data_IF_247030367484
#
_entry.id   IF_247030367484
#
_cell.length_a   1.000
_cell.length_b   1.000
_cell.length_c   1.000
_cell.angle_alpha   90.00
_cell.angle_beta   90.00
_cell.angle_gamma   90.00
#
_symmetry.space_group_name_H-M   'P 1'
#
loop_
_entity.id
_entity.type
_entity.pdbx_description
1 polymer ?
#
# COMPACT_ATOMS: atom_id res chain seq x y z
N UNK A 1 28.83 13.94 -23.63
CA UNK A 1 27.61 13.29 -22.90
C UNK A 1 26.72 13.46 -21.79
N UNK A 2 25.91 14.15 -21.51
CA UNK A 2 25.98 14.44 -20.24
C UNK A 2 25.24 12.89 -19.41
N UNK A 3 25.62 12.66 -18.02
CA UNK A 3 25.54 11.44 -17.23
C UNK A 3 24.78 12.25 -17.19
N UNK A 4 23.93 10.99 -16.74
CA UNK A 4 22.45 10.94 -16.21
C UNK A 4 22.75 11.51 -14.96
N UNK A 5 21.36 12.31 -14.25
CA UNK A 5 21.61 12.65 -12.73
C UNK A 5 21.70 11.68 -11.86
N UNK A 6 22.60 11.63 -11.15
CA UNK A 6 22.35 10.49 -9.34
C UNK A 6 21.16 10.21 -9.21
N UNK A 7 20.65 9.29 -8.23
CA UNK A 7 19.46 9.00 -7.49
C UNK A 7 19.57 10.39 -6.76
N UNK A 8 20.35 10.52 -5.92
CA UNK A 8 20.30 11.58 -4.99
C UNK A 8 19.99 12.63 -5.46
N UNK A 9 20.74 13.29 -6.55
CA UNK A 9 20.32 14.40 -7.16
C UNK A 9 19.14 14.56 -7.45
N UNK A 10 18.30 13.89 -8.25
CA UNK A 10 17.24 13.49 -8.59
C UNK A 10 15.83 13.71 -7.75
N UNK A 11 16.82 13.13 -6.33
CA UNK A 11 15.85 13.13 -5.13
C UNK A 11 15.84 15.05 -4.71
N UNK A 12 16.82 15.21 -4.44
CA UNK A 12 17.35 16.62 -4.30
C UNK A 12 16.33 17.54 -4.89
N UNK A 13 16.62 17.84 -6.15
CA UNK A 13 16.25 17.99 -6.75
C UNK A 13 14.16 17.94 -6.98
N UNK A 14 13.64 16.91 -6.44
CA UNK A 14 11.84 16.72 -6.16
C UNK A 14 11.81 17.06 -5.13
N UNK A 15 12.29 17.26 -3.89
CA UNK A 15 12.00 18.03 -2.52
C UNK A 15 12.51 19.43 -2.50
N UNK A 16 13.56 20.02 -3.60
CA UNK A 16 13.57 21.60 -3.19
C UNK A 16 12.45 22.46 -3.79
N UNK A 17 11.80 21.60 -5.25
CA UNK A 17 10.87 22.12 -5.95
C UNK A 17 9.08 21.43 -5.35
N UNK A 18 9.29 20.53 -4.46
CA UNK A 18 7.75 20.43 -4.22
C UNK A 18 8.00 20.73 -2.48
N UNK A 19 7.27 21.61 -2.13
CA UNK A 19 7.71 22.10 -0.55
C UNK A 19 7.19 20.75 0.44
N UNK A 20 7.41 20.62 1.60
CA UNK A 20 6.92 20.31 2.74
C UNK A 20 5.50 20.35 2.95
N UNK A 21 4.22 19.53 3.32
CA UNK A 21 3.65 19.89 4.35
C UNK A 21 3.38 20.55 5.19
N UNK A 22 1.87 21.40 5.13
CA UNK A 22 1.96 21.60 6.90
C UNK A 22 2.10 20.82 7.97
N UNK A 23 1.32 19.74 7.94
CA UNK A 23 1.35 18.73 8.51
C UNK A 23 2.49 17.69 8.79
N UNK A 24 3.55 18.39 8.19
CA UNK A 24 4.87 17.34 8.15
C UNK A 24 5.35 17.37 9.51
N UNK A 25 5.91 18.39 9.88
CA UNK A 25 6.58 18.37 11.81
C UNK A 25 5.76 18.14 12.75
N UNK A 26 4.45 18.54 12.64
CA UNK A 26 3.61 17.29 13.34
C UNK A 26 3.78 15.81 13.56
N UNK A 27 3.38 15.27 12.28
CA UNK A 27 3.70 13.93 12.17
C UNK A 27 4.85 13.77 12.42
N UNK A 28 6.18 14.34 11.99
CA UNK A 28 7.56 13.82 12.58
C UNK A 28 7.75 13.73 14.50
N UNK A 29 7.15 15.00 14.86
CA UNK A 29 7.55 14.46 15.94
C UNK A 29 6.37 13.68 16.99
N UNK A 30 5.21 12.74 16.46
CA UNK A 30 5.00 11.66 16.82
C UNK A 30 5.44 10.73 16.01
N UNK A 31 5.41 10.78 15.47
CA UNK A 31 6.55 9.34 14.52
C UNK A 31 7.85 9.40 15.44
N UNK A 32 8.68 10.44 15.48
CA UNK A 32 9.93 10.32 16.54
C UNK A 32 9.79 9.70 17.75
N UNK A 33 8.47 9.90 18.96
CA UNK A 33 8.32 9.59 20.12
C UNK A 33 7.86 8.19 20.08
N UNK A 34 7.35 7.71 19.00
CA UNK A 34 6.37 6.77 18.80
C UNK A 34 7.86 5.66 18.62
N UNK A 35 8.66 6.10 17.74
CA UNK A 35 9.67 4.85 17.20
C UNK A 35 10.81 5.24 18.53
N UNK A 36 11.33 6.50 18.98
CA UNK A 36 12.20 6.30 20.17
C UNK A 36 11.46 4.86 20.99
N UNK A 37 10.18 5.43 21.93
CA UNK A 37 9.58 4.33 23.14
C UNK A 37 9.83 2.95 22.43
N UNK A 38 9.56 2.18 21.20
CA UNK A 38 9.63 0.92 20.54
C UNK A 38 10.88 0.89 20.55
N UNK A 39 11.62 1.56 19.67
CA UNK A 39 13.42 1.28 20.05
C UNK A 39 14.06 0.85 21.32
N UNK A 40 13.88 1.57 22.54
CA UNK A 40 13.95 1.62 23.81
C UNK A 40 13.42 0.26 24.27
N UNK A 41 12.52 -0.50 24.26
CA UNK A 41 12.22 -2.01 24.93
C UNK A 41 12.53 -2.92 23.67
N UNK A 42 13.40 -2.51 22.25
CA UNK A 42 13.76 -3.39 21.44
C UNK A 42 12.26 -3.94 20.52
N UNK A 43 11.37 -3.63 20.36
CA UNK A 43 10.12 -3.94 19.61
C UNK A 43 10.82 -3.60 18.20
N UNK A 44 9.90 -4.59 17.14
CA UNK A 44 10.07 -4.23 15.85
C UNK A 44 9.20 -3.49 15.62
N UNK A 45 9.33 -2.32 14.47
CA UNK A 45 8.16 -1.92 14.37
C UNK A 45 8.40 -1.59 12.79
N UNK A 46 6.70 -1.52 12.55
CA UNK A 46 6.89 -1.37 10.92
C UNK A 46 5.86 -0.40 10.27
N UNK A 47 6.57 0.20 9.43
CA UNK A 47 5.78 1.48 8.20
C UNK A 47 4.98 0.68 7.35
N UNK A 48 3.53 0.69 7.80
CA UNK A 48 2.31 0.04 6.70
C UNK A 48 2.09 1.44 5.96
N UNK A 49 2.67 1.59 4.61
CA UNK A 49 1.44 2.54 3.87
C UNK A 49 0.58 1.90 3.24
N UNK A 50 -0.74 2.87 3.16
CA UNK A 50 -1.89 2.28 2.65
C UNK A 50 -2.95 3.22 1.80
N UNK A 51 -3.69 2.79 1.19
CA UNK A 51 -4.59 3.49 -0.09
C UNK A 51 -3.75 3.88 -0.71
N UNK A 52 -4.30 5.12 -1.77
CA UNK A 52 -3.84 5.62 -3.24
C UNK A 52 -3.14 7.20 -2.45
N UNK A 53 -2.26 7.61 -3.93
CA UNK A 53 -1.88 9.12 -3.69
C UNK A 53 -3.06 9.72 -5.02
N UNK A 54 -3.02 10.94 -4.67
CA UNK A 54 -3.58 12.16 -5.34
C UNK A 54 -2.55 12.97 -6.25
N UNK A 55 -2.75 13.26 -7.50
CA UNK A 55 -2.35 14.44 -7.96
C UNK A 55 -2.50 15.31 -8.59
N UNK A 56 -2.66 16.57 -7.88
CA UNK A 56 -3.49 17.94 -8.01
C UNK A 56 -3.25 18.25 -9.47
N UNK A 57 -4.34 18.62 -10.06
CA UNK A 57 -3.73 19.67 -11.57
C UNK A 57 -3.60 20.71 -11.37
N UNK A 58 -4.12 21.41 -10.41
CA UNK A 58 -4.12 23.08 -9.69
C UNK A 58 -3.72 23.24 -8.30
N UNK A 59 -2.77 24.08 -8.20
CA UNK A 59 -2.89 24.53 -6.51
C UNK A 59 -4.44 24.75 -5.65
N UNK A 60 -4.67 25.62 -6.53
CA UNK A 60 -6.55 25.25 -5.28
C UNK A 60 -7.16 24.20 -6.12
N UNK A 61 -6.96 23.23 -6.09
CA UNK A 61 -7.41 21.60 -6.16
C UNK A 61 -8.66 22.19 -6.45
N UNK A 62 -9.29 21.67 -7.47
CA UNK A 62 -10.86 20.95 -7.79
C UNK A 62 -10.78 20.09 -8.70
N UNK A 63 -9.67 19.35 -9.64
CA UNK A 63 -9.42 18.00 -10.09
C UNK A 63 -8.08 17.44 -9.42
N UNK A 64 -7.89 16.12 -9.77
CA UNK A 64 -7.05 15.25 -8.96
C UNK A 64 -7.28 13.96 -9.70
N UNK A 65 -5.52 13.62 -10.52
CA UNK A 65 -5.57 12.26 -10.76
C UNK A 65 -5.51 11.42 -9.79
N UNK A 66 -6.38 10.40 -9.23
CA UNK A 66 -6.07 9.51 -8.02
C UNK A 66 -5.83 8.10 -8.55
N UNK A 67 -5.15 7.28 -7.39
CA UNK A 67 -4.24 6.22 -7.67
C UNK A 67 -5.33 5.08 -6.67
N UNK A 68 -6.44 3.89 -7.83
CA UNK A 68 -7.47 3.08 -7.12
C UNK A 68 -6.94 2.60 -5.73
N UNK A 69 -6.97 2.63 -4.92
CA UNK A 69 -7.16 1.42 -3.50
C UNK A 69 -7.98 2.18 -2.24
N UNK A 70 -8.34 1.06 -2.06
CA UNK A 70 -9.17 1.54 -1.20
C UNK A 70 -8.89 1.09 0.57
N UNK A 71 -7.49 1.07 0.74
CA UNK A 71 -6.60 0.66 1.69
C UNK A 71 -6.70 -0.65 2.04
N UNK A 72 -7.55 -1.40 2.17
CA UNK A 72 -7.87 -3.36 2.63
C UNK A 72 -7.02 -3.94 3.05
N UNK A 73 -5.67 -4.14 1.97
CA UNK A 73 -4.12 -4.59 1.86
C UNK A 73 -4.07 -4.48 3.29
N UNK A 74 -3.45 -2.91 3.30
CA UNK A 74 -3.03 -2.15 4.07
C UNK A 74 -3.34 -2.11 5.77
N UNK A 75 -4.59 -1.71 5.65
CA UNK A 75 -5.51 -2.46 6.99
C UNK A 75 -5.45 -2.99 7.27
N UNK A 76 -5.99 -4.16 6.82
CA UNK A 76 -5.73 -6.11 7.52
C UNK A 76 -4.57 -6.21 7.23
N UNK A 77 -3.39 -5.88 7.25
CA UNK A 77 -2.20 -5.91 7.19
C UNK A 77 -1.60 -5.85 8.66
N UNK A 78 -2.20 -4.59 8.90
CA UNK A 78 -1.52 -3.62 10.02
C UNK A 78 -2.36 -4.03 11.48
N UNK A 79 -3.36 -4.84 11.29
CA UNK A 79 -3.96 -5.59 12.33
C UNK A 79 -3.15 -7.10 12.47
N UNK A 80 -2.59 -7.56 11.77
CA UNK A 80 -1.91 -8.76 11.95
C UNK A 80 -0.99 -9.16 12.00
N UNK A 81 0.25 -7.71 11.73
CA UNK A 81 1.25 -7.02 12.33
C UNK A 81 1.21 -6.76 13.82
N UNK A 82 -0.15 -6.33 14.33
CA UNK A 82 -0.18 -6.08 15.74
C UNK A 82 -0.31 -7.31 16.38
N UNK A 83 -0.79 -8.12 15.94
CA UNK A 83 -0.83 -9.50 16.29
C UNK A 83 0.60 -10.26 16.00
N UNK A 84 1.63 -10.16 15.82
CA UNK A 84 2.39 -10.51 14.96
C UNK A 84 3.60 -9.89 16.45
N UNK A 85 2.94 -9.08 17.19
CA UNK A 85 3.60 -8.25 18.03
C UNK A 85 4.40 -7.14 18.03
N UNK A 86 3.88 -6.85 16.59
CA UNK A 86 5.02 -5.46 15.56
C UNK A 86 3.95 -3.88 16.64
N UNK A 87 4.91 -3.31 16.37
CA UNK A 87 4.35 -1.52 16.56
C UNK A 87 4.12 -1.72 15.65
N UNK A 88 3.27 -0.70 14.84
CA UNK A 88 2.65 -0.25 13.40
C UNK A 88 2.57 1.40 13.52
N UNK A 89 3.29 2.12 12.52
CA UNK A 89 3.17 3.34 11.93
C UNK A 89 2.24 3.35 10.91
N UNK A 90 0.86 3.45 10.63
CA UNK A 90 -0.04 3.13 9.59
C UNK A 90 0.02 4.93 8.61
N UNK A 91 0.69 4.75 7.79
CA UNK A 91 0.86 6.31 6.93
C UNK A 91 -0.23 5.29 6.39
N UNK A 92 -1.12 6.66 5.43
CA UNK A 92 -2.48 6.09 4.94
C UNK A 92 -3.17 7.50 4.12
N UNK A 93 -3.26 7.05 3.32
CA UNK A 93 -4.62 7.87 2.03
C UNK A 93 -5.79 8.25 3.88
N UNK A 94 -5.78 9.37 3.52
CA UNK A 94 -7.20 10.33 4.56
C UNK A 94 -8.40 9.70 4.10
N UNK A 95 -9.57 9.61 4.80
CA UNK A 95 -10.61 8.34 4.44
C UNK A 95 -10.78 7.50 3.97
N UNK A 96 -9.22 6.60 3.39
CA UNK A 96 -9.15 5.32 3.37
C UNK A 96 -9.74 4.44 4.89
N UNK A 97 -9.79 3.11 4.48
CA UNK A 97 -9.89 1.97 5.74
C UNK A 97 -8.91 1.84 6.25
N UNK A 98 -9.37 2.18 7.27
CA UNK A 98 -8.34 1.96 8.68
C UNK A 98 -8.55 0.83 9.48
N UNK A 99 -7.24 0.22 9.95
CA UNK A 99 -7.25 -0.99 10.82
C UNK A 99 -8.16 -0.93 12.11
N UNK A 100 -8.77 -1.96 12.16
CA UNK A 100 -10.10 -2.09 13.10
C UNK A 100 -11.38 -1.26 12.63
N UNK A 101 -11.35 -0.07 12.49
CA UNK A 101 -12.47 0.98 11.64
C UNK A 101 -12.86 0.12 10.85
N UNK A 102 -12.14 -1.01 9.74
CA UNK A 102 -12.42 -1.44 8.28
C UNK A 102 -13.42 -1.97 8.73
N UNK A 103 -13.69 -3.07 9.85
CA UNK A 103 -14.67 -4.04 9.64
C UNK A 103 -16.65 -3.37 9.82
N UNK A 104 -16.35 -2.00 9.89
CA UNK A 104 -17.62 -1.21 10.00
C UNK A 104 -17.68 0.01 9.02
N UNK A 105 -16.94 0.23 8.67
CA UNK A 105 -16.79 0.94 7.49
C UNK A 105 -16.48 1.15 6.19
N UNK A 106 -17.40 0.61 5.96
CA UNK A 106 -17.44 -0.14 4.28
C UNK A 106 -19.06 0.46 3.36
N UNK A 107 -19.30 1.01 2.11
CA UNK A 107 -20.03 1.79 1.43
C UNK A 107 -21.38 0.95 1.39
N UNK A 108 -21.37 -0.30 2.10
CA UNK A 108 -22.65 -0.82 1.88
C UNK A 108 -23.67 -1.01 3.14
N UNK A 109 -23.00 -0.34 4.51
CA UNK A 109 -23.61 -0.57 5.42
C UNK A 109 -23.10 0.70 6.48
N UNK A 110 -24.36 1.08 7.05
CA UNK A 110 -24.06 2.88 8.23
C UNK A 110 -23.23 1.56 9.38
N UNK A 111 -22.91 2.64 10.09
CA UNK A 111 -22.24 1.80 11.50
C UNK A 111 -23.59 1.78 12.43
N UNK A 112 -24.30 2.30 11.90
CA UNK A 112 -26.03 2.40 12.88
C UNK A 112 -26.42 1.17 12.31
N UNK A 113 -26.19 0.60 11.52
CA UNK A 113 -26.66 -1.27 11.08
C UNK A 113 -26.41 -2.14 11.77
N UNK A 114 -25.36 -1.54 12.87
CA UNK A 114 -24.61 -2.70 13.63
C UNK A 114 -24.90 -2.65 15.32
N UNK A 115 -26.32 -1.25 15.54
CA UNK A 115 -26.88 -1.12 16.72
C UNK A 115 -28.19 -1.26 16.97
N UNK A 116 -28.56 -1.77 18.09
CA UNK A 116 -30.25 -1.46 18.46
C UNK A 116 -30.17 -1.05 19.57
N UNK A 117 -31.57 -0.67 19.81
CA UNK A 117 -31.82 -0.05 21.07
C UNK A 117 -32.36 -0.72 22.31
N UNK A 118 -31.83 -1.35 23.36
CA UNK A 118 -32.55 -1.90 24.18
C UNK A 118 -32.49 -0.98 25.28
N UNK A 119 -33.81 -1.01 26.34
CA UNK A 119 -33.81 -0.42 27.65
C UNK A 119 -33.46 0.80 27.74
N UNK A 120 -33.97 2.07 26.52
CA UNK A 120 -32.84 3.61 25.87
C UNK A 120 -31.56 3.37 26.09
N UNK A 121 -30.86 2.11 26.06
CA UNK A 121 -29.54 2.32 25.54
C UNK A 121 -29.40 2.01 24.17
N UNK A 122 -27.99 2.50 23.74
CA UNK A 122 -27.47 1.86 22.22
C UNK A 122 -26.58 0.73 23.11
N UNK A 123 -27.13 -0.61 22.07
CA UNK A 123 -26.09 -1.56 22.36
C UNK A 123 -25.86 -2.77 21.03
N UNK A 124 -24.99 -3.06 20.81
CA UNK A 124 -24.87 -3.62 19.59
C UNK A 124 -25.71 -4.84 19.15
N UNK A 125 -26.00 -5.36 18.30
CA UNK A 125 -26.98 -6.68 17.46
C UNK A 125 -26.28 -7.49 18.11
N UNK A 126 -26.94 -8.53 18.14
CA UNK A 126 -26.89 -9.75 18.82
C UNK A 126 -25.80 -10.70 18.47
N UNK A 127 -26.45 -10.13 16.85
CA UNK A 127 -25.77 -10.82 15.22
C UNK A 127 -23.88 -10.21 15.25
N UNK A 128 -23.97 -9.37 15.57
CA UNK A 128 -21.97 -8.80 15.69
C UNK A 128 -21.83 -8.70 17.08
N UNK A 129 -22.40 -9.14 18.01
CA UNK A 129 -21.80 -9.13 19.14
C UNK A 129 -20.43 -9.96 19.22
N UNK A 130 -20.44 -10.80 19.14
CA UNK A 130 -19.13 -11.57 18.87
C UNK A 130 -17.56 -11.23 18.05
N UNK A 131 -18.31 -10.57 17.10
CA UNK A 131 -17.19 -10.13 16.14
C UNK A 131 -16.52 -8.59 16.97
N UNK A 132 -18.08 -7.58 17.38
CA UNK A 132 -17.25 -6.45 17.81
C UNK A 132 -16.78 -6.43 18.85
N UNK A 133 -16.91 -7.16 20.04
CA UNK A 133 -16.41 -7.46 20.93
C UNK A 133 -14.75 -8.16 20.37
N UNK A 134 -14.32 -9.10 19.69
CA UNK A 134 -12.99 -9.18 19.51
C UNK A 134 -12.60 -8.15 18.79
N UNK A 135 -12.93 -7.99 17.79
CA UNK A 135 -12.30 -6.17 17.03
C UNK A 135 -11.88 -5.14 17.95
N UNK A 136 -13.22 -4.94 19.11
CA UNK A 136 -12.78 -4.27 20.17
C UNK A 136 -11.37 -4.78 21.59
N UNK A 137 -11.27 -5.77 21.55
CA UNK A 137 -10.10 -5.81 22.51
C UNK A 137 -9.17 -5.90 21.34
N UNK A 138 -9.32 -6.44 20.45
CA UNK A 138 -7.90 -5.99 20.01
C UNK A 138 -7.23 -4.78 19.70
N UNK A 139 -8.59 -3.41 19.47
CA UNK A 139 -7.95 -2.40 18.87
C UNK A 139 -7.69 -1.48 20.57
N UNK A 140 -8.37 -1.93 21.79
CA UNK A 140 -8.61 -1.64 23.10
C UNK A 140 -6.92 -1.92 23.43
N UNK A 141 -6.31 -3.31 23.03
CA UNK A 141 -5.14 -3.56 23.10
C UNK A 141 -3.66 -2.93 22.84
N UNK A 142 -3.67 -2.42 21.34
CA UNK A 142 -2.85 -2.03 20.84
C UNK A 142 -3.02 -0.14 21.25
N UNK A 143 -4.84 0.42 21.44
CA UNK A 143 -4.50 1.64 22.41
C UNK A 143 -3.12 1.76 23.76
N UNK A 144 -3.73 0.40 24.25
CA UNK A 144 -3.43 0.39 25.77
C UNK A 144 -1.13 0.44 25.79
N UNK A 145 -1.28 -0.31 24.78
CA UNK A 145 0.04 -0.56 24.73
C UNK A 145 0.89 0.41 24.33
N UNK A 146 0.46 1.39 23.21
CA UNK A 146 1.24 2.40 22.09
C UNK A 146 1.38 1.64 21.08
N UNK A 147 0.43 0.53 20.06
CA UNK A 147 0.97 -0.29 19.16
C UNK A 147 0.78 0.25 17.95
N UNK A 148 -0.36 1.43 17.80
CA UNK A 148 -0.70 1.93 16.64
C UNK A 148 -0.17 3.27 16.64
N UNK A 149 0.21 4.06 15.71
CA UNK A 149 0.42 5.14 15.29
C UNK A 149 0.03 5.30 13.89
N UNK A 150 -1.36 6.49 13.58
CA UNK A 150 -1.93 6.82 12.29
C UNK A 150 -1.71 8.25 11.58
N UNK A 151 -0.76 8.29 10.68
CA UNK A 151 -0.15 9.20 10.26
C UNK A 151 -0.77 9.38 8.61
N UNK A 152 -1.63 10.24 7.86
CA UNK A 152 -2.41 10.31 7.32
C UNK A 152 -1.55 11.53 5.68
N UNK A 153 -2.29 10.64 5.03
CA UNK A 153 -1.61 11.66 3.17
C UNK A 153 -3.17 11.73 2.47
N UNK A 154 -2.96 12.40 1.16
CA UNK A 154 -3.68 12.85 0.52
C UNK A 154 -2.98 12.77 -1.28
N UNK A 155 -2.00 13.68 -0.93
CA UNK A 155 -1.17 13.93 -2.39
C UNK A 155 -0.42 13.16 -2.40
N UNK A 156 0.51 12.93 -3.66
CA UNK A 156 1.78 12.27 -3.94
C UNK A 156 2.80 13.11 -3.25
N UNK A 157 3.02 14.46 -3.30
CA UNK A 157 3.73 14.76 -2.49
C UNK A 157 4.01 14.91 -1.02
N UNK A 158 2.69 15.29 -0.34
CA UNK A 158 2.59 14.81 1.13
C UNK A 158 3.36 12.90 1.31
N UNK A 159 3.06 12.51 0.88
CA UNK A 159 3.26 10.57 1.18
C UNK A 159 4.74 10.84 0.76
N UNK A 160 5.55 11.22 -0.19
CA UNK A 160 6.78 11.52 -0.35
C UNK A 160 7.75 12.28 0.49
N UNK A 161 7.11 12.93 1.34
CA UNK A 161 7.63 13.74 2.53
C UNK A 161 7.64 12.99 4.00
N UNK A 162 6.39 12.33 4.15
CA UNK A 162 6.62 11.46 5.18
C UNK A 162 7.06 10.33 5.05
N UNK A 163 6.84 9.47 4.22
CA UNK A 163 8.08 8.10 4.01
C UNK A 163 9.07 8.64 4.30
N UNK A 164 9.83 9.70 3.74
CA UNK A 164 11.20 10.20 3.55
C UNK A 164 11.61 10.21 4.88
N UNK A 165 10.78 11.08 5.87
CA UNK A 165 10.80 11.52 7.18
C UNK A 165 10.66 10.40 7.84
N UNK A 166 9.95 9.77 8.13
CA UNK A 166 9.24 8.69 8.77
C UNK A 166 10.79 7.95 8.57
N UNK A 167 10.80 7.28 7.40
CA UNK A 167 11.63 6.59 6.94
C UNK A 167 12.93 6.82 8.01
N UNK A 168 13.85 7.97 7.81
CA UNK A 168 15.06 8.33 8.32
C UNK A 168 14.85 8.04 9.94
N UNK A 169 14.12 8.23 10.57
CA UNK A 169 13.54 8.18 11.95
C UNK A 169 13.77 6.94 12.23
N UNK A 170 12.98 6.22 11.63
CA UNK A 170 13.79 4.24 11.90
C UNK A 170 14.71 4.26 11.99
N UNK A 171 15.62 4.52 11.60
CA UNK A 171 17.49 4.15 11.62
C UNK A 171 17.76 3.32 12.61
N UNK A 172 17.38 4.24 13.70
CA UNK A 172 17.83 3.62 15.20
C UNK A 172 17.53 2.66 15.29
N UNK A 173 16.11 1.95 14.92
CA UNK A 173 15.51 0.63 15.17
C UNK A 173 16.64 -0.69 14.37
N UNK A 174 17.16 0.12 13.39
CA UNK A 174 18.33 -1.25 12.71
C UNK A 174 17.32 -1.87 11.91
N UNK A 175 17.84 -3.28 11.95
CA UNK A 175 17.37 -4.75 11.03
C UNK A 175 15.96 -4.68 12.03
N UNK A 176 15.69 -4.31 12.80
CA UNK A 176 14.20 -4.36 13.32
C UNK A 176 13.03 -3.58 12.67
N UNK A 177 13.28 -2.29 11.83
CA UNK A 177 12.19 -2.01 10.63
C UNK A 177 11.83 -2.58 10.06
N UNK A 178 10.78 -2.54 9.80
CA UNK A 178 10.28 -2.87 8.65
C UNK A 178 9.49 -2.18 7.71
N UNK A 179 9.52 -2.02 6.48
CA UNK A 179 8.79 -0.92 5.27
C UNK A 179 7.77 -1.86 4.82
N UNK A 180 6.07 -1.66 4.88
CA UNK A 180 5.49 -2.60 4.14
C UNK A 180 4.74 -1.48 2.87
N UNK A 181 5.01 -1.62 1.85
CA UNK A 181 4.66 -0.91 1.11
C UNK A 181 3.82 -0.81 -0.13
N UNK A 182 2.18 -0.80 1.02
CA UNK A 182 1.36 -1.23 0.27
C UNK A 182 0.51 -0.33 -0.66
N UNK A 183 0.91 1.29 -0.35
CA UNK A 183 0.08 2.71 -0.77
C UNK A 183 -0.18 1.98 -2.89
N UNK A 184 -1.29 2.44 -3.45
CA UNK A 184 -0.59 2.62 -4.20
C UNK A 184 -0.15 4.03 -5.45
N UNK A 185 0.80 4.35 -5.29
CA UNK A 185 1.53 5.36 -5.11
C UNK A 185 1.18 5.65 -6.72
N UNK A 186 1.25 7.25 -7.41
CA UNK A 186 1.03 7.40 -8.45
C UNK A 186 2.20 7.32 -9.57
N UNK A 187 2.80 7.21 -10.64
CA UNK A 187 3.90 7.03 -11.58
C UNK A 187 4.53 8.50 -11.91
N UNK A 188 3.29 8.97 -12.45
CA UNK A 188 3.26 10.53 -12.99
C UNK A 188 2.60 11.52 -11.45
N UNK A 189 3.49 12.77 -12.21
CA UNK A 189 2.67 13.75 -11.23
C UNK A 189 2.89 15.20 -12.46
N UNK A 190 2.15 16.25 -11.21
CA UNK A 190 2.50 18.05 -12.11
C UNK A 190 3.43 18.71 -11.31
N UNK A 191 4.83 19.33 -12.09
CA UNK A 191 5.30 19.45 -11.67
C UNK A 191 4.70 20.87 -11.07
N UNK A 192 5.78 21.09 -9.91
CA UNK A 192 4.81 22.61 -8.85
C UNK A 192 4.92 24.00 -9.85
N UNK A 193 6.31 24.02 -10.90
CA UNK A 193 6.53 25.04 -11.41
C UNK A 193 5.56 25.19 -12.62
N UNK A 194 4.47 23.88 -13.21
CA UNK A 194 3.65 23.89 -14.36
C UNK A 194 2.67 24.00 -13.52
N UNK A 195 2.22 23.84 -12.47
CA UNK A 195 0.78 23.96 -12.19
C UNK A 195 -0.03 25.54 -12.04
N UNK A 196 -0.77 25.43 -12.58
CA UNK A 196 -1.94 26.37 -12.75
C UNK A 196 -2.41 26.68 -11.38
N UNK A 197 -2.85 27.74 -10.86
CA UNK A 197 -3.60 28.42 -9.46
C UNK A 197 -5.12 27.80 -9.48
N UNK A 198 -5.34 27.99 -10.14
CA UNK A 198 -7.06 27.83 -10.27
C UNK A 198 -7.45 27.07 -11.49
N UNK A 199 -8.70 26.56 -10.83
CA UNK A 199 -9.68 25.92 -11.77
C UNK A 199 -9.30 26.11 -13.28
N UNK A 200 -9.08 24.90 -14.00
CA UNK A 200 -8.55 24.76 -15.40
C UNK A 200 -10.28 25.28 -16.09
N UNK A 201 -10.35 26.37 -17.19
CA UNK A 201 -11.73 26.55 -17.69
C UNK A 201 -11.91 26.21 -19.14
N UNK A 202 -12.89 25.35 -19.28
CA UNK A 202 -13.42 24.66 -20.55
C UNK A 202 -13.29 25.38 -21.61
N UNK A 203 -13.78 26.38 -21.53
CA UNK A 203 -14.13 27.76 -22.83
C UNK A 203 -12.89 28.80 -23.32
N UNK A 204 -12.80 29.11 -24.33
CA UNK A 204 -11.70 29.45 -24.58
C UNK A 204 -11.87 31.17 -24.85
N UNK A 205 -13.24 31.62 -24.63
CA UNK A 205 -13.57 32.72 -24.32
C UNK A 205 -12.87 33.52 -23.04
N UNK A 206 -12.51 32.65 -22.03
CA UNK A 206 -12.53 32.73 -20.39
C UNK A 206 -10.94 32.13 -20.33
N UNK A 207 -10.25 31.73 -20.84
CA UNK A 207 -8.75 31.03 -21.21
C UNK A 207 -7.85 32.38 -21.83
N UNK A 208 -8.47 33.45 -22.57
CA UNK A 208 -7.62 34.48 -22.68
C UNK A 208 -7.63 35.72 -22.26
N UNK A 209 -8.54 36.34 -21.27
CA UNK A 209 -8.75 37.10 -20.27
C UNK A 209 -7.41 37.28 -18.68
N UNK A 210 -6.85 35.88 -19.05
CA UNK A 210 -5.76 35.38 -18.03
C UNK A 210 -4.20 35.31 -18.30
N UNK A 211 -4.05 35.69 -19.98
CA UNK A 211 -2.95 35.61 -20.15
C UNK A 211 -1.17 36.17 -19.58
N UNK A 212 -1.58 36.62 -18.38
CA UNK A 212 -0.43 37.43 -17.85
C UNK A 212 -0.15 37.19 -16.51
N UNK A 213 0.11 36.01 -15.76
CA UNK A 213 0.66 35.40 -14.80
C UNK A 213 1.51 34.71 -15.25
N UNK A 214 2.94 35.15 -15.20
CA UNK A 214 3.83 34.75 -16.12
C UNK A 214 4.72 33.33 -15.43
N UNK A 215 4.81 32.03 -16.70
CA UNK A 215 5.81 31.05 -16.16
C UNK A 215 7.15 31.51 -15.99
N UNK A 216 8.18 31.59 -14.99
CA UNK A 216 9.66 32.03 -15.25
C UNK A 216 10.20 30.95 -15.80
N UNK A 217 9.78 30.08 -15.94
CA UNK A 217 9.97 29.02 -16.77
C UNK A 217 10.36 28.57 -18.03
N UNK A 218 9.50 29.27 -18.81
CA UNK A 218 9.49 29.39 -20.51
C UNK A 218 8.76 27.82 -20.79
N UNK A 219 8.07 27.23 -19.83
CA UNK A 219 7.45 25.60 -20.08
C UNK A 219 6.01 26.18 -20.22
N UNK A 220 5.11 25.37 -21.34
CA UNK A 220 3.28 25.96 -20.73
C UNK A 220 3.02 25.16 -19.98
N UNK A 221 2.03 25.43 -18.97
CA UNK A 221 1.31 25.06 -17.75
C UNK A 221 1.16 23.29 -18.56
N UNK A 222 1.16 22.05 -17.08
CA UNK A 222 1.20 21.39 -17.66
C UNK A 222 -0.76 20.67 -17.90
N UNK A 223 -1.35 21.27 -17.63
CA UNK A 223 -2.92 21.28 -17.64
C UNK A 223 -3.50 22.46 -18.13
N UNK A 224 -3.87 22.15 -19.61
CA UNK A 224 -4.26 23.07 -20.68
C UNK A 224 -5.41 23.08 -21.23
N UNK A 225 -6.19 23.83 -22.44
CA UNK A 225 -7.30 23.75 -23.09
C UNK A 225 -6.38 23.84 -24.64
N UNK A 226 -6.43 22.85 -25.28
CA UNK A 226 -6.27 22.81 -26.89
C UNK A 226 -7.04 22.87 -28.02
N UNK A 227 -7.73 24.00 -28.26
CA UNK A 227 -9.21 23.90 -29.04
C UNK A 227 -10.15 23.06 -28.22
N UNK A 228 -10.79 21.76 -28.36
CA UNK A 228 -11.70 21.61 -27.44
C UNK A 228 -11.35 20.27 -26.46
N UNK A 229 -10.26 20.10 -26.51
CA UNK A 229 -9.61 19.09 -25.63
C UNK A 229 -8.71 19.49 -24.39
N UNK A 230 -8.94 18.78 -23.37
CA UNK A 230 -7.88 19.28 -22.32
C UNK A 230 -6.64 18.30 -22.08
N UNK A 231 -5.79 19.01 -22.37
CA UNK A 231 -4.64 18.28 -22.59
C UNK A 231 -3.48 18.27 -21.05
N UNK A 232 -2.91 16.91 -20.94
CA UNK A 232 -2.38 16.84 -19.06
C UNK A 232 -1.21 16.04 -19.61
N UNK A 233 0.22 17.49 -19.65
CA UNK A 233 0.93 16.56 -19.57
C UNK A 233 2.07 16.07 -17.84
N UNK A 234 2.17 15.33 -18.00
CA UNK A 234 2.36 14.81 -16.77
C UNK A 234 4.15 14.19 -16.50
N UNK A 235 4.91 14.18 -15.36
CA UNK A 235 6.54 13.74 -15.51
C UNK A 235 6.18 12.68 -14.99
N UNK A 236 7.70 11.75 -14.91
CA UNK A 236 7.68 10.62 -14.17
C UNK A 236 7.63 10.97 -12.64
N UNK A 237 7.44 10.23 -11.38
CA UNK A 237 7.95 10.69 -10.31
C UNK A 237 9.06 9.65 -9.81
N UNK A 238 10.39 10.49 -9.50
CA UNK A 238 11.53 10.00 -9.03
C UNK A 238 11.51 8.48 -8.29
N UNK A 239 12.00 7.50 -8.77
CA UNK A 239 12.31 6.21 -8.23
C UNK A 239 12.79 6.00 -6.83
N UNK A 240 11.72 6.35 -5.71
CA UNK A 240 12.68 6.73 -4.27
C UNK A 240 12.31 5.36 -3.53
N UNK A 241 12.15 4.60 -3.91
CA UNK A 241 12.58 3.21 -3.35
C UNK A 241 14.16 2.73 -3.46
N UNK A 242 14.79 3.48 -4.18
CA UNK A 242 16.08 3.14 -4.32
C UNK A 242 17.08 4.02 -2.91
N UNK A 243 16.10 5.17 -3.15
CA UNK A 243 16.81 5.90 -2.11
C UNK A 243 16.01 5.28 -0.14
N UNK A 244 14.69 4.71 -0.61
CA UNK A 244 14.62 3.93 0.66
C UNK A 244 16.15 3.34 1.04
N UNK A 245 16.05 2.03 0.08
CA UNK A 245 17.11 0.89 0.58
C UNK A 245 18.52 1.77 0.95
N UNK A 246 19.14 2.57 0.14
CA UNK A 246 20.56 3.14 0.15
C UNK A 246 20.54 3.81 1.14
N UNK A 247 19.74 4.48 1.17
CA UNK A 247 20.09 6.20 2.34
C UNK A 247 18.73 6.53 3.39
N UNK A 248 17.82 6.06 3.15
CA UNK A 248 16.83 6.31 4.09
C UNK A 248 16.83 5.43 5.24
N UNK A 249 16.57 4.31 5.42
CA UNK A 249 16.66 3.20 6.02
C UNK A 249 17.14 2.35 5.75
N UNK A 250 18.68 2.02 5.45
CA UNK A 250 19.64 0.85 4.74
C UNK A 250 19.49 -0.37 5.79
N UNK A 251 19.58 -0.45 7.17
CA UNK A 251 19.40 -1.52 7.56
C UNK A 251 17.93 -2.58 7.79
N UNK A 252 16.82 -1.45 7.35
CA UNK A 252 15.36 -2.19 7.29
C UNK A 252 15.04 -3.05 6.27
N UNK A 253 14.17 -4.15 6.99
CA UNK A 253 13.57 -4.89 6.13
C UNK A 253 12.75 -3.82 5.09
N UNK A 254 12.72 -4.09 3.70
CA UNK A 254 11.84 -3.64 2.89
C UNK A 254 10.93 -4.41 1.82
N UNK A 255 9.45 -4.59 2.09
CA UNK A 255 9.00 -5.17 1.57
C UNK A 255 8.23 -4.06 0.44
N UNK A 256 8.36 -4.46 -1.08
CA UNK A 256 7.37 -3.87 -1.94
C UNK A 256 5.94 -4.91 -2.77
N UNK A 257 5.22 -4.25 -3.12
CA UNK A 257 4.12 -4.67 -3.92
C UNK A 257 4.10 -4.09 -5.37
N UNK A 258 3.84 -5.31 -6.23
CA UNK A 258 3.66 -5.28 -7.57
C UNK A 258 2.60 -5.65 -8.16
N UNK A 259 1.81 -4.67 -8.28
CA UNK A 259 -0.17 -5.05 -8.95
C UNK A 259 -0.01 -5.47 -10.43
N UNK A 260 -0.28 -6.54 -11.15
CA UNK A 260 0.09 -6.79 -12.53
C UNK A 260 -1.72 -7.10 -12.99
N UNK A 261 -1.75 -7.04 -14.07
CA UNK A 261 -3.00 -7.75 -14.77
C UNK A 261 -2.97 -8.79 -15.39
N UNK A 262 -1.81 -8.58 -16.38
CA UNK A 262 -1.23 -9.98 -16.97
C UNK A 262 -0.23 -11.29 -16.15
N UNK A 263 -1.15 -12.28 -16.10
CA UNK A 263 0.03 -13.20 -15.15
C UNK A 263 1.29 -13.41 -15.88
N UNK A 264 1.20 -13.47 -17.21
CA UNK A 264 2.87 -13.72 -17.54
C UNK A 264 3.78 -13.00 -17.41
N UNK A 265 3.48 -11.40 -16.77
CA UNK A 265 4.04 -10.58 -16.61
C UNK A 265 4.47 -10.29 -14.81
N UNK A 266 4.08 -10.94 -14.23
CA UNK A 266 4.00 -10.62 -12.62
C UNK A 266 5.24 -11.16 -11.71
N UNK A 267 5.64 -12.03 -12.00
CA UNK A 267 6.70 -12.62 -11.76
C UNK A 267 8.07 -11.76 -12.12
N UNK A 268 8.14 -11.97 -13.88
CA UNK A 268 9.18 -10.92 -14.22
C UNK A 268 9.60 -9.67 -13.71
N UNK A 269 8.27 -9.10 -13.63
CA UNK A 269 8.65 -7.73 -13.08
C UNK A 269 8.90 -7.63 -12.04
N UNK A 270 8.82 -8.24 -11.11
CA UNK A 270 8.49 -8.69 -9.36
C UNK A 270 10.47 -8.66 -8.88
N UNK A 271 10.72 -10.05 -10.16
CA UNK A 271 12.25 -9.96 -10.27
C UNK A 271 12.92 -8.66 -10.69
N UNK A 272 12.54 -8.26 -11.44
CA UNK A 272 13.39 -7.02 -12.11
C UNK A 272 13.11 -5.81 -11.04
N UNK A 273 12.23 -6.22 -9.89
CA UNK A 273 12.28 -4.59 -9.23
C UNK A 273 12.91 -5.30 -7.90
N UNK A 274 12.96 -6.38 -7.88
CA UNK A 274 13.78 -6.83 -6.95
C UNK A 274 15.40 -6.24 -7.15
N UNK A 275 15.50 -6.70 -8.29
CA UNK A 275 17.51 -6.62 -8.82
C UNK A 275 17.40 -4.81 -8.55
N UNK A 276 16.50 -3.93 -9.16
CA UNK A 276 16.78 -2.80 -9.74
C UNK A 276 16.65 -1.84 -8.48
N UNK A 277 16.20 -2.33 -7.32
CA UNK A 277 16.06 -1.66 -5.93
C UNK A 277 16.67 -2.22 -4.97
N UNK A 278 17.10 -3.58 -5.17
CA UNK A 278 17.80 -4.03 -4.04
C UNK A 278 17.42 -4.54 -2.82
N UNK A 279 15.95 -4.44 -2.81
CA UNK A 279 15.09 -4.20 -1.53
C UNK A 279 14.75 -6.02 -1.52
N UNK A 280 13.93 -6.64 -0.24
CA UNK A 280 14.31 -8.21 0.56
C UNK A 280 13.09 -8.07 -0.19
N UNK A 281 12.41 -8.26 -0.81
CA UNK A 281 10.95 -8.67 -0.87
C UNK A 281 9.90 -8.12 -1.47
N UNK A 282 9.78 -8.81 -2.74
CA UNK A 282 8.16 -7.84 -3.27
C UNK A 282 7.34 -9.12 -3.19
N UNK A 283 5.91 -8.38 -3.00
CA UNK A 283 4.88 -9.45 -3.09
C UNK A 283 3.73 -9.22 -4.33
N UNK A 284 3.98 -9.91 -4.79
CA UNK A 284 3.27 -9.49 -6.71
C UNK A 284 1.81 -10.24 -6.43
N UNK A 285 0.78 -9.48 -7.03
CA UNK A 285 -0.52 -10.24 -6.88
C UNK A 285 -0.84 -9.54 -8.15
N UNK A 286 -2.09 -10.94 -8.49
CA UNK A 286 -3.01 -10.31 -9.71
C UNK A 286 -4.11 -9.32 -9.16
N UNK A 287 -4.85 -8.36 -10.29
CA UNK A 287 -5.86 -8.18 -9.86
C UNK A 287 -6.86 -8.64 -9.24
N UNK A 288 -7.22 -9.50 -10.53
CA UNK A 288 -8.31 -10.20 -10.33
C UNK A 288 -8.68 -11.33 -8.56
N UNK A 289 -7.08 -11.87 -8.88
CA UNK A 289 -6.71 -12.78 -7.75
C UNK A 289 -6.30 -12.43 -6.58
N UNK A 290 -6.01 -10.79 -6.38
CA UNK A 290 -5.23 -10.34 -5.17
C UNK A 290 -5.82 -10.82 -3.89
N UNK A 291 -7.15 -11.12 -3.61
CA UNK A 291 -7.66 -11.60 -2.22
C UNK A 291 -7.25 -13.35 -2.08
N UNK A 292 -7.06 -14.25 -3.16
CA UNK A 292 -6.99 -15.47 -3.55
C UNK A 292 -5.48 -16.11 -3.09
N UNK A 293 -4.71 -15.33 -3.62
CA UNK A 293 -3.32 -15.57 -3.84
C UNK A 293 -2.65 -14.45 -4.22
N UNK A 294 -1.35 -14.72 -3.91
CA UNK A 294 0.32 -13.59 -3.86
C UNK A 294 1.05 -14.46 -4.29
N UNK A 295 2.28 -13.63 -4.94
CA UNK A 295 3.76 -14.41 -5.22
C UNK A 295 4.48 -13.85 -4.15
N UNK A 296 5.52 -14.62 -3.10
CA UNK A 296 6.55 -13.95 -2.75
C UNK A 296 7.87 -13.95 -3.64
N UNK A 297 8.67 -13.02 -4.29
CA UNK A 297 10.05 -12.67 -4.96
C UNK A 297 10.62 -12.23 -4.07
N UNK A 298 11.96 -13.09 -3.55
CA UNK A 298 12.98 -12.14 -2.41
C UNK A 298 14.53 -13.20 -3.25
N UNK A 299 15.17 -12.61 -2.87
CA UNK A 299 16.79 -13.22 -2.71
C UNK A 299 16.88 -14.49 -2.05
N UNK A 300 16.84 -15.06 -0.87
CA UNK A 300 16.95 -15.79 0.22
C UNK A 300 16.40 -17.41 -0.34
N UNK A 301 14.62 -16.98 -0.66
CA UNK A 301 14.05 -18.34 -0.93
C UNK A 301 13.35 -18.22 -2.47
N UNK A 302 13.69 -17.22 -3.05
CA UNK A 302 13.52 -17.17 -4.83
C UNK A 302 11.77 -16.85 -4.80
N UNK A 303 11.05 -17.79 -5.46
CA UNK A 303 9.76 -17.88 -5.91
C UNK A 303 8.97 -18.33 -4.48
N UNK A 304 7.84 -17.86 -4.18
CA UNK A 304 7.49 -19.10 -3.35
C UNK A 304 5.98 -18.29 -2.99
N UNK A 305 4.91 -19.11 -3.83
CA UNK A 305 3.13 -19.08 -4.02
C UNK A 305 2.62 -19.14 -2.82
N UNK A 306 1.46 -17.79 -2.18
CA UNK A 306 0.72 -18.00 -0.90
C UNK A 306 -0.49 -17.98 -1.44
N UNK A 307 -1.81 -19.25 -1.08
CA UNK A 307 -2.87 -19.44 -1.36
C UNK A 307 -3.71 -19.68 -0.49
N UNK A 308 -5.35 -18.76 -0.80
CA UNK A 308 -5.89 -19.50 0.39
C UNK A 308 -5.93 -20.73 0.18
N UNK A 309 -6.67 -21.53 1.44
CA UNK A 309 -6.80 -22.46 1.27
C UNK A 309 -8.38 -22.90 0.20
N UNK A 310 -8.53 -23.64 -0.82
CA UNK A 310 -9.57 -23.78 -1.32
C UNK A 310 -10.26 -24.79 -0.49
N UNK A 311 -11.13 -25.10 0.15
CA UNK A 311 -11.77 -26.25 0.23
C UNK A 311 -12.67 -27.31 -0.93
N UNK A 312 -12.03 -28.48 -1.09
CA UNK A 312 -12.59 -29.30 -2.09
C UNK A 312 -14.19 -29.49 -1.99
N UNK A 313 -14.98 -28.75 -2.85
CA UNK A 313 -16.05 -28.87 -2.46
C UNK A 313 -17.20 -29.99 -1.56
N UNK A 314 -16.91 -29.66 -0.17
CA UNK A 314 -18.08 -30.20 0.32
C UNK A 314 -19.25 -30.66 -0.53
N UNK A 315 -20.00 -31.97 -0.72
CA UNK A 315 -21.14 -32.00 -1.30
C UNK A 315 -22.28 -30.87 -0.92
N UNK A 316 -22.76 -30.27 -2.02
CA UNK A 316 -23.69 -29.66 -1.23
C UNK A 316 -24.98 -30.21 -0.51
N UNK A 317 -25.08 -29.35 0.51
CA UNK A 317 -26.39 -29.81 1.04
C UNK A 317 -27.68 -29.21 0.81
N UNK A 318 -27.38 -28.21 -0.02
CA UNK A 318 -29.26 -28.14 -1.11
C UNK A 318 -29.07 -29.42 -2.02
N UNK A 319 -30.17 -30.46 -2.12
CA UNK A 319 -30.77 -31.16 -2.86
C UNK A 319 -31.35 -30.98 -3.84
N UNK A 320 -30.49 -30.55 -5.03
CA UNK A 320 -31.41 -29.57 -6.24
C UNK A 320 -30.08 -30.30 -7.31
N UNK A 321 -29.79 -31.55 -8.13
CA UNK A 321 -29.70 -31.89 -8.78
C UNK A 321 -30.56 -31.79 -10.41
N UNK A 322 -29.64 -30.45 -10.88
CA UNK A 322 -30.12 -30.08 -12.33
C UNK A 322 -29.44 -29.36 -12.73
N UNK A 323 -27.95 -30.03 -13.31
CA UNK A 323 -27.06 -29.74 -14.09
C UNK A 323 -26.06 -31.05 -14.11
N UNK A 324 -26.80 -32.29 -14.60
CA UNK A 324 -26.13 -33.10 -15.05
C UNK A 324 -26.21 -32.98 -16.76
N UNK A 325 -24.82 -32.50 -17.19
CA UNK A 325 -24.63 -32.38 -18.18
C UNK A 325 -23.70 -33.79 -18.84
N UNK A 326 -24.63 -34.51 -19.40
CA UNK A 326 -24.44 -35.99 -20.16
C UNK A 326 -23.88 -35.40 -21.54
N UNK A 327 -22.70 -35.87 -21.72
CA UNK A 327 -22.09 -35.95 -22.63
C UNK A 327 -20.49 -37.09 -22.64
N UNK A 328 -21.62 -38.31 -23.31
CA UNK A 328 -20.62 -39.11 -23.89
C UNK A 328 -19.21 -39.17 -24.74
N UNK A 329 -18.08 -39.73 -24.94
CA UNK A 329 -17.81 -40.75 -24.70
C UNK A 329 -16.26 -40.66 -25.67
N UNK A 330 -15.88 -42.14 -25.09
CA UNK A 330 -14.59 -42.56 -26.01
C UNK A 330 -13.47 -41.84 -26.30
N UNK A 331 -12.18 -41.97 -25.97
CA UNK A 331 -10.86 -42.49 -26.27
C UNK A 331 -9.47 -42.04 -25.72
N UNK A 332 -8.76 -42.83 -25.70
CA UNK A 332 -7.40 -42.88 -24.89
C UNK A 332 -6.20 -41.79 -25.27
N UNK A 333 -5.21 -41.62 -24.22
CA UNK A 333 -4.11 -41.16 -24.49
C UNK A 333 -3.96 -39.52 -25.28
N UNK A 334 -3.63 -38.58 -24.06
CA UNK A 334 -2.58 -37.66 -24.08
C UNK A 334 -3.19 -36.90 -22.96
N UNK A 335 -2.23 -36.88 -21.67
CA UNK A 335 -1.67 -36.42 -20.12
C UNK A 335 -1.20 -35.03 -20.62
N UNK A 336 -1.38 -33.90 -21.24
CA UNK A 336 -1.74 -32.87 -20.93
C UNK A 336 -2.03 -32.32 -19.74
N UNK A 337 -1.36 -31.52 -18.17
CA UNK A 337 -2.03 -31.08 -17.43
C UNK A 337 -2.97 -29.98 -18.00
N UNK A 338 -4.34 -30.11 -18.15
CA UNK A 338 -5.38 -29.27 -18.42
C UNK A 338 -5.04 -28.14 -17.34
N UNK A 339 -5.16 -26.83 -18.38
CA UNK A 339 -5.05 -25.76 -18.31
C UNK A 339 -6.72 -25.56 -17.04
N UNK A 340 -6.27 -25.31 -15.89
CA UNK A 340 -7.60 -24.67 -15.20
C UNK A 340 -7.97 -23.15 -15.71
N UNK A 341 -9.05 -23.65 -16.11
CA UNK A 341 -9.79 -22.52 -16.86
C UNK A 341 -9.53 -21.05 -15.60
N UNK A 342 -8.90 -19.90 -15.96
CA UNK A 342 -8.54 -18.95 -15.09
C UNK A 342 -10.30 -18.32 -14.46
N UNK A 343 -10.97 -18.75 -14.02
CA UNK A 343 -12.15 -18.35 -13.59
C UNK A 343 -11.97 -18.01 -12.20
N UNK A 344 -12.23 -16.84 -12.07
CA UNK A 344 -11.34 -15.80 -10.87
C UNK A 344 -12.71 -16.42 -9.45
N UNK A 345 -12.25 -16.77 -8.84
CA UNK A 345 -13.43 -17.50 -7.35
C UNK A 345 -14.39 -16.28 -7.60
N UNK A 346 -15.60 -16.66 -7.31
CA UNK A 346 -16.87 -15.74 -7.20
C UNK A 346 -16.79 -16.05 -5.41
N UNK A 347 -16.79 -14.11 -5.05
CA UNK A 347 -17.36 -14.08 -3.29
C UNK A 347 -16.03 -13.70 -2.66
N UNK A 348 -16.16 -13.79 -1.39
CA UNK A 348 -14.73 -13.87 -0.32
C UNK A 348 -14.06 -14.94 0.35
N UNK A 349 -12.89 -14.68 0.28
CA UNK A 349 -12.10 -15.83 0.34
C UNK A 349 -12.61 -16.41 2.17
N UNK A 350 -12.66 -17.80 2.52
CA UNK A 350 -12.49 -17.99 3.49
C UNK A 350 -11.60 -17.98 4.65
N UNK A 351 -10.60 -17.03 4.46
CA UNK A 351 -9.52 -16.29 5.45
C UNK A 351 -8.59 -15.32 4.64
N UNK A 352 -9.27 -13.80 5.05
CA UNK A 352 -8.42 -12.91 4.99
C UNK A 352 -6.78 -13.15 4.44
N UNK A 353 -6.38 -12.69 3.18
CA UNK A 353 -4.99 -13.80 2.74
C UNK A 353 -3.69 -13.29 3.30
N UNK A 354 -3.84 -11.70 4.00
CA UNK A 354 -3.01 -11.04 4.89
C UNK A 354 -2.71 -12.41 6.35
N UNK A 355 -3.69 -12.88 7.10
CA UNK A 355 -3.20 -14.07 8.15
C UNK A 355 -2.50 -15.12 7.06
N UNK A 356 -2.13 -15.29 6.33
CA UNK A 356 -1.17 -16.16 5.64
C UNK A 356 0.12 -15.44 5.33
N UNK A 357 0.01 -14.26 4.56
CA UNK A 357 1.35 -13.29 4.40
C UNK A 357 2.25 -13.14 5.10
N UNK A 358 1.42 -12.43 6.77
CA UNK A 358 2.24 -11.20 7.14
C UNK A 358 3.19 -12.33 8.54
N UNK A 359 2.37 -13.57 9.24
CA UNK A 359 3.77 -14.65 9.48
C UNK A 359 4.39 -14.91 8.58
N UNK A 360 4.87 -15.39 7.28
CA UNK A 360 5.64 -15.46 6.61
C UNK A 360 6.56 -14.52 6.55
N UNK A 361 5.83 -13.12 6.38
CA UNK A 361 7.22 -12.07 6.39
C UNK A 361 7.78 -11.89 8.28
N UNK A 362 6.92 -12.10 9.22
CA UNK A 362 7.45 -12.05 10.39
C UNK A 362 8.62 -13.38 10.32
N UNK A 363 8.78 -14.43 9.59
CA UNK A 363 9.60 -15.30 9.56
C UNK A 363 10.72 -15.11 9.08
N UNK A 364 10.35 -14.25 8.23
CA UNK A 364 11.68 -14.15 7.20
C UNK A 364 12.20 -12.98 8.15
N UNK A 365 11.85 -11.81 8.30
CA UNK A 365 12.11 -10.78 9.08
C UNK A 365 12.90 -11.28 10.27
N UNK A 366 12.22 -12.26 11.23
CA UNK A 366 13.22 -12.78 12.05
C UNK A 366 14.88 -13.29 11.36
N UNK A 367 15.06 -14.15 10.36
CA UNK A 367 15.52 -14.59 9.81
C UNK A 367 16.79 -13.58 9.45
N UNK A 368 16.08 -12.32 8.76
CA UNK A 368 17.52 -10.97 8.60
C UNK A 368 17.67 -10.51 9.85
N UNK A 369 17.12 -10.29 10.68
CA UNK A 369 17.19 -10.01 12.29
C UNK A 369 18.55 -10.33 12.53
N UNK A 370 18.53 -12.11 12.54
CA UNK A 370 19.39 -13.12 13.06
C UNK A 370 20.84 -13.06 12.26
N UNK A 371 20.55 -12.84 10.57
CA UNK A 371 21.85 -12.41 10.09
C UNK A 371 22.25 -11.33 10.41
N UNK A 372 22.12 -10.00 10.29
CA UNK A 372 22.38 -8.74 10.80
C UNK A 372 23.00 -8.58 12.16
N UNK A 373 22.73 -9.48 13.29
CA UNK A 373 23.55 -9.67 14.66
C UNK A 373 24.82 -10.67 14.44
N UNK A 374 24.69 -11.91 13.54
CA UNK A 374 25.61 -12.30 12.95
C UNK A 374 26.84 -11.68 12.33
N UNK A 375 26.87 -10.59 11.32
CA UNK A 375 27.22 -9.92 10.43
C UNK A 375 27.76 -9.14 11.84
N UNK A 376 27.55 -8.48 12.62
CA UNK A 376 27.90 -7.17 13.22
C UNK A 376 28.65 -7.78 14.12
N UNK A 377 28.54 -9.23 14.75
CA UNK A 377 29.95 -10.13 15.65
C UNK A 377 30.92 -10.48 14.77
N UNK A 378 30.93 -10.65 13.51
CA UNK A 378 32.33 -10.97 12.50
C UNK A 378 33.09 -9.65 12.23
N UNK A 379 32.34 -8.75 12.17
CA UNK A 379 33.00 -7.43 12.10
C UNK A 379 33.87 -6.75 13.06
N UNK A 380 33.75 -6.88 14.22
CA UNK A 380 34.01 -6.90 15.88
C UNK A 380 35.35 -8.02 16.04
N UNK A 381 35.22 -9.14 15.32
CA UNK A 381 35.99 -9.96 15.80
C UNK A 381 37.37 -9.93 14.78
#
# INVERSE_FOLDING_TARGET
MEHPPTAEATESHYFINNPPPKSLKSNVTLAREFIDRHAEIGRRVVLVTSGGTTVPLETQTVRYIDNFSAGTRGATSAEYFLQEGYAVIFLHRQFSLLPYSRHYSHNTRSFLDFMKEENGRVVVDEQHQEEMLRVLRQYTEAKRENKLLILSFVTITEYLWELREVAKLMQPLGPKALFYLAAAVSDFFVPHDRMVEHKIQSSEEFSQTNGNNGNSSGKPPAARTEGRSLVIDLEPVPKFLKQLVDGWAPEGMIVSFKLETDPSMLVRKAQYSLEKYAHHLVIGNLLMTRKWEVVFVSTMEGEKWIRVPRNRRTKSISGIESWVGRAAGANADSAEPARAELSSPQGEPIVEIESLIIPEISEMHTKLIAQAQEDKTLQKS
#
